data_IF_270800557027
#
_entry.id   IF_270800557027
#
_cell.length_a   1.000
_cell.length_b   1.000
_cell.length_c   1.000
_cell.angle_alpha   90.00
_cell.angle_beta   90.00
_cell.angle_gamma   90.00
#
_symmetry.space_group_name_H-M   'P 1'
#
loop_
_entity.id
_entity.type
_entity.pdbx_description
1 polymer ?
#
# COMPACT_ATOMS: atom_id res chain seq x y z
N UNK A 1 -9.21 19.76 -8.60
CA UNK A 1 -9.45 18.36 -9.21
C UNK A 1 -9.60 17.11 -7.96
N UNK A 2 -10.39 16.36 -8.00
CA UNK A 2 -10.25 15.57 -6.60
C UNK A 2 -9.02 14.86 -7.08
N UNK A 3 -8.20 13.87 -6.12
CA UNK A 3 -7.27 13.31 -6.08
C UNK A 3 -8.03 12.09 -6.00
N UNK A 4 -7.83 11.46 -7.21
CA UNK A 4 -8.00 10.14 -7.69
C UNK A 4 -7.32 9.07 -7.40
N UNK A 5 -6.45 9.39 -6.49
CA UNK A 5 -5.29 8.18 -6.08
C UNK A 5 -4.74 8.57 -4.78
N UNK A 6 -4.42 7.23 -3.80
CA UNK A 6 -3.84 7.65 -3.21
C UNK A 6 -2.24 7.08 -3.62
N UNK A 7 -1.11 7.72 -3.26
CA UNK A 7 0.08 7.93 -3.44
C UNK A 7 1.06 7.51 -1.95
N UNK A 8 1.41 6.14 -2.21
CA UNK A 8 2.62 5.85 -1.22
C UNK A 8 4.48 5.84 -2.10
N UNK A 9 5.34 6.73 -1.12
CA UNK A 9 6.39 6.73 -1.70
C UNK A 9 7.18 6.12 -0.77
N UNK A 10 7.89 5.37 -1.27
CA UNK A 10 8.93 4.91 -0.31
C UNK A 10 8.66 4.36 1.54
N UNK A 11 7.85 3.10 0.93
CA UNK A 11 7.30 2.43 1.80
C UNK A 11 8.00 1.18 2.39
N UNK A 12 8.65 1.59 3.61
CA UNK A 12 9.78 0.57 4.57
C UNK A 12 9.52 -0.24 5.69
N UNK A 13 8.03 -0.35 5.94
CA UNK A 13 7.97 -0.87 7.45
C UNK A 13 7.98 -2.22 7.02
N UNK A 14 8.62 -2.60 8.67
CA UNK A 14 8.90 -4.29 8.64
C UNK A 14 9.83 -4.54 7.10
N UNK A 15 9.71 -5.32 6.19
CA UNK A 15 10.20 -5.94 5.22
C UNK A 15 9.96 -5.52 3.51
N UNK A 16 8.72 -4.37 3.44
CA UNK A 16 8.73 -3.77 2.23
C UNK A 16 9.54 -3.16 2.17
N UNK A 17 10.72 -3.02 0.92
CA UNK A 17 11.29 -2.91 -0.15
C UNK A 17 12.00 -1.46 -0.82
N UNK A 18 11.32 -0.64 0.22
CA UNK A 18 11.47 1.15 -0.53
C UNK A 18 10.46 1.11 -1.43
N UNK A 19 9.36 0.47 -1.44
CA UNK A 19 8.32 0.72 -2.91
C UNK A 19 7.35 2.03 -2.72
N UNK A 20 7.03 2.18 -4.16
CA UNK A 20 6.01 3.34 -4.52
C UNK A 20 5.13 2.62 -5.04
N UNK A 21 3.91 2.95 -5.15
CA UNK A 21 2.81 2.69 -5.48
C UNK A 21 1.67 4.05 -5.35
N UNK A 22 0.65 3.80 -6.38
CA UNK A 22 -0.22 4.51 -6.77
C UNK A 22 -1.87 3.38 -6.28
N UNK A 23 -2.77 3.66 -5.84
CA UNK A 23 -3.92 2.84 -5.35
C UNK A 23 -5.44 4.11 -5.59
N UNK A 24 -5.87 3.65 -6.53
CA UNK A 24 -7.45 4.36 -7.07
C UNK A 24 -8.19 4.65 -5.80
N UNK A 25 -8.50 5.35 -5.80
CA UNK A 25 -9.25 6.20 -4.41
C UNK A 25 -10.90 6.34 -5.09
N UNK A 26 -12.05 5.83 -4.28
CA UNK A 26 -13.08 5.51 -4.02
C UNK A 26 -13.22 4.01 -5.01
N UNK A 27 -12.54 2.88 -4.82
CA UNK A 27 -12.42 1.92 -5.52
C UNK A 27 -12.09 0.34 -4.71
N UNK A 28 -12.70 -0.71 -4.92
CA UNK A 28 -12.31 -1.46 -4.09
C UNK A 28 -11.35 -1.91 -4.48
N UNK A 29 -10.22 -1.65 -3.69
CA UNK A 29 -8.66 -2.12 -4.03
C UNK A 29 -8.95 -3.65 -3.21
N UNK A 30 -8.19 -5.17 -3.88
CA UNK A 30 -7.05 -6.33 -3.10
C UNK A 30 -5.89 -6.41 -2.97
N UNK A 31 -5.14 -6.25 -1.54
CA UNK A 31 -3.88 -6.71 -1.66
C UNK A 31 -3.62 -8.05 -1.40
N UNK A 32 -2.92 -8.76 -2.29
CA UNK A 32 -2.83 -10.58 -2.26
C UNK A 32 -1.47 -10.81 -2.82
N UNK A 33 -1.01 -11.92 -2.28
CA UNK A 33 0.17 -12.74 -2.77
C UNK A 33 0.80 -13.69 -1.26
N UNK A 34 1.57 -14.15 -0.93
CA UNK A 34 2.33 -15.02 -0.49
C UNK A 34 2.06 -15.10 0.77
N UNK A 35 2.19 -15.62 1.94
CA UNK A 35 2.23 -15.56 3.14
C UNK A 35 3.83 -14.87 3.92
N UNK A 36 3.82 -13.90 4.16
CA UNK A 36 4.86 -13.04 4.32
C UNK A 36 5.57 -12.13 3.53
N UNK A 37 5.01 -11.64 2.10
CA UNK A 37 5.06 -10.90 1.38
C UNK A 37 4.93 -9.39 1.55
N UNK A 38 4.69 -9.30 2.53
CA UNK A 38 4.84 -7.86 3.32
C UNK A 38 3.12 -7.08 3.28
N UNK A 39 1.56 -8.00 2.72
CA UNK A 39 0.46 -7.29 2.29
C UNK A 39 0.17 -6.94 3.51
N UNK A 40 0.05 -7.15 4.99
CA UNK A 40 -0.28 -6.11 6.29
C UNK A 40 0.45 -5.28 6.44
N UNK A 41 1.74 -5.39 6.09
CA UNK A 41 2.76 -4.29 6.25
C UNK A 41 2.13 -2.75 5.87
N UNK A 42 1.85 -3.14 3.98
CA UNK A 42 1.60 -2.34 3.64
C UNK A 42 0.42 -1.81 3.69
N UNK A 43 -0.79 -2.25 3.98
CA UNK A 43 -2.04 -2.28 4.22
C UNK A 43 -2.54 -1.74 5.42
N UNK A 44 -2.10 -2.24 6.83
CA UNK A 44 -2.33 -1.77 8.31
C UNK A 44 -0.90 -0.85 8.40
N UNK A 45 0.33 -1.24 8.58
CA UNK A 45 1.33 -0.62 9.00
C UNK A 45 1.68 0.23 8.84
N UNK A 46 1.19 0.63 6.97
CA UNK A 46 1.59 1.69 6.26
C UNK A 46 0.70 2.96 6.14
N UNK A 47 -0.54 2.06 5.20
CA UNK A 47 -1.81 3.39 4.99
C UNK A 47 -2.64 3.06 5.71
N UNK A 48 -2.60 2.69 6.76
CA UNK A 48 -3.79 3.12 7.95
C UNK A 48 -3.45 3.46 9.02
N UNK A 49 -2.28 2.79 9.69
CA UNK A 49 -1.49 3.48 10.63
C UNK A 49 -1.25 4.75 10.91
#
# INVERSE_FOLDING_TARGET
>A
MALDKLVVRGAREHNLKNVDLEIPRDKMVVITGLSGSGKSSLAFDTIYA
#
